data_IF_181584920992
#
_entry.id   IF_181584920992
#
_cell.length_a   1.000
_cell.length_b   1.000
_cell.length_c   1.000
_cell.angle_alpha   90.00
_cell.angle_beta   90.00
_cell.angle_gamma   90.00
#
_symmetry.space_group_name_H-M   'P 1'
#
loop_
_entity.id
_entity.type
_entity.pdbx_description
1 polymer ?
#
# COMPACT_ATOMS: atom_id res chain seq x y z
N UNK A 1 14.94 -33.56 3.07
CA UNK A 1 15.43 -32.80 1.61
C UNK A 1 14.18 -32.07 0.70
N UNK A 2 14.58 -30.76 1.11
CA UNK A 2 13.67 -29.95 0.43
C UNK A 2 14.35 -29.57 -0.79
N UNK A 3 13.47 -30.13 -2.05
CA UNK A 3 14.16 -30.06 -3.35
C UNK A 3 14.00 -28.51 -3.90
N UNK A 4 15.30 -27.88 -3.83
CA UNK A 4 15.15 -26.44 -4.80
C UNK A 4 14.05 -26.67 -6.05
N UNK A 5 12.92 -25.94 -6.08
CA UNK A 5 12.20 -25.96 -7.64
C UNK A 5 13.28 -24.38 -7.80
N UNK A 6 13.68 -24.98 -9.23
CA UNK A 6 14.50 -23.66 -10.19
C UNK A 6 13.02 -23.05 -10.42
N UNK A 7 13.08 -22.16 -9.75
CA UNK A 7 11.92 -21.02 -10.80
C UNK A 7 12.58 -20.50 -11.66
N UNK A 8 11.61 -21.40 -12.74
CA UNK A 8 10.95 -21.23 -14.53
C UNK A 8 11.42 -19.37 -14.62
N UNK A 9 12.15 -18.85 -15.48
CA UNK A 9 11.56 -17.36 -15.20
C UNK A 9 10.15 -17.34 -15.79
N UNK A 10 9.20 -17.05 -15.16
CA UNK A 10 8.01 -16.62 -15.90
C UNK A 10 8.01 -15.48 -17.01
N UNK A 11 7.68 -15.64 -18.06
CA UNK A 11 6.91 -14.63 -18.89
C UNK A 11 5.84 -14.03 -18.47
N UNK A 12 6.11 -12.82 -18.08
CA UNK A 12 4.97 -12.04 -17.68
C UNK A 12 3.95 -11.75 -19.15
N UNK A 13 3.12 -12.67 -20.04
CA UNK A 13 2.24 -11.85 -20.59
C UNK A 13 2.85 -12.55 -22.40
N UNK A 14 2.55 -13.52 -23.13
CA UNK A 14 2.78 -13.66 -23.98
C UNK A 14 2.39 -12.46 -25.25
N UNK A 15 1.58 -11.64 -24.79
CA UNK A 15 1.22 -10.54 -26.07
C UNK A 15 2.38 -9.33 -25.65
N UNK A 16 3.32 -9.21 -24.49
CA UNK A 16 3.62 -8.24 -24.43
C UNK A 16 5.32 -8.45 -25.78
N UNK A 17 5.62 -7.96 -26.25
CA UNK A 17 6.94 -8.00 -27.18
C UNK A 17 7.63 -8.78 -26.83
N UNK A 18 8.22 -8.76 -25.44
CA UNK A 18 9.24 -9.32 -24.47
C UNK A 18 8.96 -10.62 -24.45
N UNK A 19 8.18 -11.51 -25.10
CA UNK A 19 8.17 -12.76 -24.99
C UNK A 19 9.03 -13.77 -25.78
N UNK A 20 10.26 -12.76 -25.95
CA UNK A 20 11.29 -13.31 -26.92
C UNK A 20 11.17 -13.07 -28.05
N UNK A 21 10.21 -12.85 -29.02
CA UNK A 21 9.46 -12.52 -30.23
C UNK A 21 10.36 -11.44 -30.84
N UNK A 22 10.61 -10.03 -30.32
CA UNK A 22 11.41 -8.89 -30.75
C UNK A 22 12.30 -8.48 -29.28
N UNK A 23 13.36 -8.75 -29.52
CA UNK A 23 14.89 -7.42 -29.11
C UNK A 23 14.57 -6.34 -29.09
N UNK A 24 13.80 -5.65 -30.22
CA UNK A 24 13.70 -4.25 -29.98
C UNK A 24 12.45 -3.74 -28.99
N UNK A 25 12.05 -4.26 -28.10
CA UNK A 25 11.27 -4.02 -27.34
C UNK A 25 11.67 -4.22 -26.17
N UNK A 26 13.05 -5.03 -25.94
CA UNK A 26 13.37 -5.27 -24.78
C UNK A 26 14.88 -4.45 -23.90
N UNK A 27 15.13 -3.49 -24.85
CA UNK A 27 15.88 -2.50 -24.09
C UNK A 27 14.70 -1.56 -23.53
N UNK A 28 15.75 -1.13 -22.05
CA UNK A 28 14.41 0.20 -21.02
C UNK A 28 14.14 1.04 -21.35
N UNK A 29 15.65 1.74 -22.99
CA UNK A 29 15.76 3.05 -22.73
C UNK A 29 14.76 3.33 -24.27
N UNK A 30 14.15 2.55 -24.60
CA UNK A 30 13.50 3.20 -25.95
C UNK A 30 12.10 2.68 -26.39
N UNK A 31 11.19 2.56 -25.47
CA UNK A 31 9.83 2.32 -25.25
C UNK A 31 9.03 2.67 -24.39
N UNK A 32 7.64 2.82 -23.60
CA UNK A 32 6.54 2.72 -22.95
C UNK A 32 6.62 1.27 -22.22
N UNK A 33 6.46 0.11 -22.57
CA UNK A 33 5.95 -1.44 -22.06
C UNK A 33 7.45 -1.73 -21.07
N UNK A 34 6.53 -1.34 -19.73
CA UNK A 34 7.51 -1.36 -18.68
C UNK A 34 6.64 -2.83 -17.71
N UNK A 35 6.04 -3.40 -18.81
CA UNK A 35 5.35 -4.41 -18.09
C UNK A 35 6.47 -5.94 -17.22
N UNK A 36 7.82 -5.77 -17.62
CA UNK A 36 8.46 -6.69 -17.18
C UNK A 36 9.11 -6.32 -15.74
N UNK A 37 8.74 -4.93 -15.10
CA UNK A 37 9.23 -4.52 -13.72
C UNK A 37 7.61 -4.51 -12.71
N UNK A 38 8.08 -5.80 -12.04
CA UNK A 38 7.17 -6.11 -11.45
C UNK A 38 7.46 -5.09 -9.54
N UNK A 39 6.78 -5.10 -9.13
CA UNK A 39 6.56 -4.63 -7.68
C UNK A 39 5.65 -5.10 -6.93
N UNK A 40 5.04 -5.69 -6.72
CA UNK A 40 3.33 -6.34 -6.25
C UNK A 40 3.59 -7.63 -6.49
N UNK A 41 3.06 -9.34 -5.92
CA UNK A 41 2.36 -10.01 -6.20
C UNK A 41 1.57 -10.99 -5.43
N UNK A 42 0.56 -11.10 -5.49
CA UNK A 42 0.31 -12.16 -4.60
C UNK A 42 -0.76 -13.03 -5.46
N UNK A 43 -0.64 -14.56 -5.04
CA UNK A 43 -0.61 -15.57 -5.35
C UNK A 43 -2.19 -16.25 -4.46
N UNK A 44 -3.11 -17.05 -5.07
CA UNK A 44 -4.63 -18.11 -4.40
C UNK A 44 -4.46 -18.64 -5.23
N UNK A 45 -4.24 -20.05 -4.54
CA UNK A 45 -4.64 -20.96 -5.30
C UNK A 45 -3.58 -21.23 -6.53
N UNK A 46 -4.43 -21.62 -7.95
CA UNK A 46 -3.66 -21.75 -9.64
C UNK A 46 -3.07 -20.82 -9.66
N UNK A 47 -4.04 -19.13 -9.52
CA UNK A 47 -3.89 -18.12 -9.75
C UNK A 47 -2.83 -17.32 -9.03
N UNK A 48 -1.91 -16.65 -9.97
CA UNK A 48 -1.11 -15.60 -9.20
C UNK A 48 -1.26 -14.05 -10.00
N UNK A 49 -1.42 -12.62 -9.41
CA UNK A 49 -1.27 -11.54 -9.69
C UNK A 49 -0.40 -11.15 -9.71
N UNK A 50 0.29 -9.92 -10.45
CA UNK A 50 1.62 -9.32 -11.09
C UNK A 50 1.11 -7.99 -11.21
N UNK A 51 1.50 -6.92 -9.93
CA UNK A 51 1.21 -5.57 -10.34
C UNK A 51 3.00 -5.22 -10.89
N UNK A 52 2.75 -4.29 -11.99
CA UNK A 52 3.72 -4.04 -12.86
C UNK A 52 4.41 -2.16 -13.01
N UNK A 53 4.74 -1.93 -13.95
CA UNK A 53 5.10 -0.45 -14.08
C UNK A 53 4.03 -0.07 -15.62
N UNK A 54 3.36 -1.24 -15.44
CA UNK A 54 2.59 -0.85 -17.19
C UNK A 54 0.69 -2.00 -16.74
N UNK A 55 0.57 -1.67 -16.01
CA UNK A 55 -1.02 -2.49 -14.95
C UNK A 55 -0.76 -3.64 -14.20
N UNK A 56 -1.85 -4.73 -14.47
CA UNK A 56 -1.69 -6.04 -13.86
C UNK A 56 -1.83 -7.20 -14.67
N UNK A 57 -1.26 -8.08 -14.53
CA UNK A 57 -0.68 -9.46 -15.61
C UNK A 57 -1.50 -10.77 -14.02
N UNK A 58 -2.31 -11.21 -14.52
CA UNK A 58 -3.24 -12.17 -14.23
C UNK A 58 -2.98 -13.73 -14.59
N UNK A 59 -1.79 -14.46 -14.02
CA UNK A 59 -1.59 -16.15 -14.68
C UNK A 59 -2.26 -16.97 -13.72
N UNK A 60 -2.56 -17.81 -14.46
CA UNK A 60 -3.24 -19.26 -14.14
C UNK A 60 -2.39 -20.34 -14.54
N UNK A 61 -1.80 -20.93 -13.18
CA UNK A 61 -1.14 -22.34 -13.73
C UNK A 61 -1.95 -23.09 -13.99
N UNK A 62 -1.58 -23.52 -15.12
CA UNK A 62 -1.94 -25.09 -15.74
C UNK A 62 -1.52 -26.74 -14.92
N UNK A 63 -1.97 -27.55 -15.47
CA UNK A 63 -1.57 -29.07 -14.38
C UNK A 63 -0.14 -29.38 -15.43
N UNK A 64 0.18 -28.40 -16.29
CA UNK A 64 1.79 -28.74 -16.84
C UNK A 64 2.88 -27.74 -16.81
N UNK A 65 2.37 -27.28 -15.43
CA UNK A 65 3.08 -25.96 -15.09
C UNK A 65 3.28 -24.67 -15.59
N UNK A 66 3.11 -24.84 -16.73
CA UNK A 66 2.68 -23.54 -17.61
C UNK A 66 1.52 -22.22 -17.16
N UNK A 67 2.09 -21.19 -17.47
CA UNK A 67 0.99 -19.90 -16.64
C UNK A 67 0.57 -19.53 -17.94
N UNK A 68 -0.83 -19.11 -17.89
CA UNK A 68 -1.77 -18.88 -19.13
C UNK A 68 -1.75 -17.20 -18.46
N UNK A 69 -0.66 -16.33 -19.19
CA UNK A 69 -1.29 -15.16 -18.73
C UNK A 69 -2.35 -13.75 -19.61
N UNK A 70 -3.21 -13.11 -18.70
CA UNK A 70 -4.08 -11.89 -19.37
C UNK A 70 -3.12 -10.46 -19.05
N UNK A 71 -3.19 -9.66 -19.39
CA UNK A 71 -2.85 -8.24 -19.02
C UNK A 71 -3.92 -7.88 -18.79
N UNK A 72 -3.85 -6.62 -18.02
CA UNK A 72 -4.89 -5.69 -17.81
C UNK A 72 -3.77 -4.33 -17.58
N UNK A 73 -4.78 -2.80 -18.42
CA UNK A 73 -3.90 -1.95 -18.22
C UNK A 73 -5.26 -0.78 -18.22
N UNK A 74 -4.85 0.33 -18.36
CA UNK A 74 -5.48 1.60 -18.29
C UNK A 74 -6.19 1.57 -19.15
N UNK A 75 -5.82 1.90 -20.33
CA UNK A 75 -6.06 1.82 -21.70
C UNK A 75 -7.60 1.18 -22.18
N UNK A 76 -7.49 -0.15 -21.87
CA UNK A 76 -8.01 -1.16 -22.28
C UNK A 76 -8.74 -1.79 -21.19
N UNK A 77 -8.62 -1.44 -19.74
CA UNK A 77 -9.30 -2.20 -18.76
C UNK A 77 -9.79 -1.30 -17.86
N UNK A 78 -9.88 -0.14 -18.13
CA UNK A 78 -10.27 0.75 -16.86
C UNK A 78 -9.11 0.92 -15.60
N UNK A 79 -7.87 -0.03 -15.70
CA UNK A 79 -7.12 0.62 -14.35
C UNK A 79 -7.17 2.17 -14.08
N UNK A 80 -7.07 2.41 -13.13
CA UNK A 80 -6.91 4.02 -12.91
C UNK A 80 -5.47 4.82 -12.89
N UNK A 81 -4.68 3.71 -12.99
CA UNK A 81 -3.33 3.83 -13.60
C UNK A 81 -2.53 3.12 -13.67
N UNK A 82 -1.11 3.16 -14.42
CA UNK A 82 -0.34 2.11 -15.26
C UNK A 82 0.61 1.31 -14.32
N UNK A 83 1.14 2.04 -12.81
CA UNK A 83 1.96 1.92 -12.26
C UNK A 83 1.62 1.88 -10.96
N UNK A 84 1.23 0.23 -10.79
CA UNK A 84 0.53 -1.17 -9.76
C UNK A 84 1.78 -0.95 -8.46
N UNK A 85 1.81 -0.38 -7.74
CA UNK A 85 2.72 0.20 -6.86
C UNK A 85 2.02 -1.35 -5.75
N UNK A 86 0.91 -1.72 -5.87
CA UNK A 86 0.61 -3.07 -4.44
C UNK A 86 -0.83 -3.52 -5.11
N UNK A 87 -0.79 -4.78 -4.61
CA UNK A 87 -2.10 -5.59 -4.48
C UNK A 87 -2.22 -6.07 -3.53
N UNK A 88 -3.72 -6.53 -3.15
CA UNK A 88 -4.25 -7.37 -2.16
C UNK A 88 -5.34 -8.19 -2.52
N UNK A 89 -5.07 -9.46 -2.34
CA UNK A 89 -6.59 -10.13 -2.40
C UNK A 89 -7.13 -10.63 -0.89
N UNK A 90 -8.64 -9.97 -1.28
CA UNK A 90 -9.61 -9.91 -0.30
C UNK A 90 -10.73 -10.94 -0.48
N UNK A 91 -10.79 -11.90 0.41
CA UNK A 91 -11.55 -13.06 0.40
C UNK A 91 -12.63 -13.18 1.59
N UNK A 92 -14.06 -12.46 0.93
CA UNK A 92 -15.32 -11.98 1.97
C UNK A 92 -16.21 -12.78 1.14
N UNK A 93 -17.45 -13.19 2.56
CA UNK A 93 -18.49 -14.08 2.00
C UNK A 93 -18.67 -14.77 0.53
N UNK A 94 -17.34 -15.84 0.89
CA UNK A 94 -17.35 -16.83 -0.21
C UNK A 94 -17.10 -15.96 -1.73
N UNK A 95 -16.81 -14.66 -1.95
CA UNK A 95 -16.14 -13.90 -3.16
C UNK A 95 -14.69 -13.56 -2.99
N UNK A 96 -14.03 -13.16 -3.90
CA UNK A 96 -12.75 -12.74 -4.17
C UNK A 96 -12.55 -10.97 -4.89
N UNK A 97 -12.37 -10.82 -4.19
CA UNK A 97 -11.78 -8.95 -4.60
C UNK A 97 -10.15 -9.16 -4.50
N UNK A 98 -10.28 -8.03 -6.23
CA UNK A 98 -8.47 -8.17 -6.34
C UNK A 98 -8.61 -6.69 -6.80
N UNK A 99 -7.72 -5.88 -5.57
CA UNK A 99 -7.46 -4.85 -5.37
C UNK A 99 -5.91 -4.78 -6.04
N UNK A 100 -6.07 -2.95 -6.69
CA UNK A 100 -4.69 -2.69 -7.12
C UNK A 100 -4.77 -1.03 -6.58
N UNK A 101 -3.49 -1.24 -5.78
CA UNK A 101 -2.84 0.79 -5.87
C UNK A 101 -1.81 0.85 -6.67
N UNK A 102 -2.28 1.80 -7.65
CA UNK A 102 -1.96 2.44 -9.23
C UNK A 102 -1.58 3.87 -8.53
N UNK A 103 -0.80 4.05 -9.29
CA UNK A 103 -0.46 5.69 -9.46
C UNK A 103 0.06 5.89 -11.20
N UNK A 104 -0.04 7.21 -11.51
CA UNK A 104 -0.34 7.52 -13.01
C UNK A 104 1.18 7.35 -13.27
N UNK A 105 1.30 6.85 -14.60
CA UNK A 105 2.13 6.28 -15.23
C UNK A 105 2.28 7.04 -16.79
N UNK A 106 1.08 7.61 -17.30
CA UNK A 106 1.06 8.38 -18.47
C UNK A 106 0.13 9.42 -18.73
N UNK A 107 0.08 10.07 -19.06
CA UNK A 107 -1.05 11.23 -19.76
C UNK A 107 -2.48 10.60 -19.69
N UNK A 108 -3.62 11.40 -18.73
CA UNK A 108 -5.21 10.72 -19.04
C UNK A 108 -5.26 10.01 -18.05
N UNK A 109 -4.24 8.64 -16.74
CA UNK A 109 -4.73 8.28 -15.92
C UNK A 109 -4.55 9.08 -14.86
N UNK A 110 -5.11 8.19 -13.26
CA UNK A 110 -5.07 9.11 -12.08
C UNK A 110 -4.66 7.78 -11.15
N UNK A 111 -3.79 8.48 -10.15
CA UNK A 111 -3.43 7.65 -8.92
C UNK A 111 -4.75 7.23 -8.23
N UNK A 112 -4.78 6.09 -7.38
CA UNK A 112 -6.05 5.83 -7.29
C UNK A 112 -6.10 4.22 -6.56
N UNK A 113 -6.61 3.14 -6.56
CA UNK A 113 -6.92 2.19 -6.09
C UNK A 113 -8.14 1.78 -7.36
N UNK A 114 -7.88 0.42 -7.57
CA UNK A 114 -8.91 0.16 -8.17
C UNK A 114 -8.80 -1.42 -8.05
N UNK A 115 -10.35 -2.45 -8.25
CA UNK A 115 -10.83 -3.22 -7.54
C UNK A 115 -11.32 -4.04 -8.63
N UNK A 116 -11.74 -5.40 -8.69
CA UNK A 116 -12.38 -6.10 -9.91
C UNK A 116 -12.83 -7.45 -8.71
N UNK A 117 -13.95 -7.74 -8.73
CA UNK A 117 -14.84 -8.35 -8.29
C UNK A 117 -15.20 -9.82 -9.22
N UNK A 118 -14.63 -10.16 -10.52
CA UNK A 118 -15.11 -10.79 -11.61
C UNK A 118 -13.88 -11.44 -12.23
N UNK A 119 -12.82 -11.58 -11.11
CA UNK A 119 -11.39 -12.06 -11.48
C UNK A 119 -10.84 -11.18 -13.01
N UNK A 120 -10.80 -9.88 -12.71
CA UNK A 120 -10.04 -9.52 -13.74
C UNK A 120 -10.94 -9.28 -15.02
N UNK A 121 -12.37 -9.42 -15.29
CA UNK A 121 -13.14 -9.06 -16.32
C UNK A 121 -13.41 -7.72 -16.46
N UNK A 122 -14.15 -7.19 -15.44
CA UNK A 122 -14.28 -5.67 -15.14
C UNK A 122 -13.62 -5.12 -14.08
N UNK A 123 -12.93 -4.32 -14.16
CA UNK A 123 -12.20 -2.76 -13.33
C UNK A 123 -12.87 -1.39 -12.92
N UNK A 124 -12.86 -1.22 -11.66
CA UNK A 124 -13.61 -0.27 -11.35
C UNK A 124 -12.68 0.62 -10.38
N UNK A 125 -12.66 2.00 -10.29
CA UNK A 125 -11.66 3.08 -10.07
C UNK A 125 -12.63 3.56 -8.17
N UNK A 126 -11.93 3.28 -7.49
CA UNK A 126 -12.50 3.75 -5.93
C UNK A 126 -10.81 5.19 -5.58
N UNK A 127 -11.05 5.34 -4.52
CA UNK A 127 -10.04 6.43 -4.10
C UNK A 127 -9.57 7.73 -5.05
N UNK A 128 -9.92 8.23 -6.02
CA UNK A 128 -9.36 8.81 -7.04
C UNK A 128 -8.78 9.63 -6.36
N UNK A 129 -7.54 10.05 -7.30
CA UNK A 129 -6.50 11.22 -6.81
C UNK A 129 -5.53 10.86 -5.87
N UNK A 130 -5.94 10.19 -4.85
CA UNK A 130 -4.56 9.79 -3.99
C UNK A 130 -3.65 9.46 -4.21
N UNK A 131 -2.67 9.45 -3.93
CA UNK A 131 -1.38 9.18 -4.27
C UNK A 131 -0.60 7.26 -3.74
N UNK A 132 -1.42 6.93 -3.91
CA UNK A 132 -0.92 5.08 -3.01
C UNK A 132 0.15 4.61 -3.09
N UNK A 133 0.72 3.83 -2.28
CA UNK A 133 1.94 3.11 -2.06
C UNK A 133 2.01 1.93 -1.97
N UNK A 134 0.87 1.38 -0.95
CA UNK A 134 0.80 0.15 -0.43
C UNK A 134 -0.78 0.06 -0.11
N UNK A 135 -1.43 -1.33 0.06
CA UNK A 135 -2.61 -1.54 0.32
C UNK A 135 -2.38 -3.85 0.72
N UNK A 136 -3.54 -3.11 2.13
CA UNK A 136 -3.64 -4.78 2.47
C UNK A 136 -5.24 -4.78 2.52
N UNK A 137 -5.59 -6.23 2.86
CA UNK A 137 -6.97 -6.43 3.03
C UNK A 137 -7.54 -7.27 4.23
N UNK A 138 -8.61 -7.56 4.64
CA UNK A 138 -8.45 -8.81 5.59
C UNK A 138 -10.33 -8.44 5.58
N UNK A 139 -10.69 -10.27 5.39
CA UNK A 139 -12.26 -10.22 6.07
C UNK A 139 -13.22 -8.87 5.23
N UNK A 140 -13.66 -7.93 5.85
CA UNK A 140 -14.52 -6.41 5.17
C UNK A 140 -13.52 -5.61 5.42
N UNK A 141 -12.30 -5.29 5.38
CA UNK A 141 -11.50 -4.46 5.59
C UNK A 141 -10.41 -4.15 4.57
N UNK A 142 -10.65 -3.02 4.23
CA UNK A 142 -9.52 -2.62 3.33
C UNK A 142 -8.68 -1.40 3.78
N UNK A 143 -7.21 -1.62 3.74
CA UNK A 143 -6.60 -0.44 4.45
C UNK A 143 -5.67 0.07 3.06
N UNK A 144 -5.23 1.15 3.04
CA UNK A 144 -4.63 1.97 1.93
C UNK A 144 -3.40 3.07 2.85
N UNK A 145 -1.79 2.87 2.48
CA UNK A 145 -0.91 3.42 2.94
C UNK A 145 -0.66 4.32 1.32
N UNK A 146 -1.16 6.18 1.80
CA UNK A 146 -0.89 6.83 0.37
C UNK A 146 -0.44 8.05 1.28
N UNK A 147 0.11 8.90 -0.09
CA UNK A 147 0.76 10.44 0.89
C UNK A 147 0.25 11.31 1.43
N UNK A 148 -1.02 10.96 2.03
CA UNK A 148 -1.99 12.22 2.84
C UNK A 148 -2.27 11.16 4.06
N UNK A 149 -1.77 9.58 4.07
CA UNK A 149 -2.04 8.99 5.28
C UNK A 149 -2.57 7.77 5.12
N UNK A 150 -3.06 7.03 6.04
CA UNK A 150 -3.72 5.90 6.32
C UNK A 150 -5.20 6.14 5.99
N UNK A 151 -6.02 5.32 4.68
CA UNK A 151 -7.34 5.38 4.65
C UNK A 151 -7.30 3.88 4.64
N UNK A 152 -9.00 3.81 4.92
CA UNK A 152 -9.93 2.70 5.57
C UNK A 152 -10.87 2.65 5.02
N UNK A 153 -11.51 1.49 4.25
CA UNK A 153 -13.01 0.86 3.65
C UNK A 153 -13.43 -0.02 4.22
N UNK A 154 -14.61 -0.11 4.53
CA UNK A 154 -15.14 -1.32 5.04
C UNK A 154 -16.38 -2.02 3.85
N UNK A 155 -16.26 -2.94 4.02
CA UNK A 155 -16.86 -4.05 2.45
C UNK A 155 -17.76 -4.84 3.67
N UNK A 156 -18.93 -4.59 3.53
CA UNK A 156 -20.46 -5.14 3.76
C UNK A 156 -20.94 -5.88 3.11
N UNK A 157 -20.96 -5.80 1.71
CA UNK A 157 -21.57 -6.47 0.46
C UNK A 157 -20.39 -7.07 -0.51
N UNK A 158 -20.13 -7.70 -0.75
CA UNK A 158 -18.62 -8.26 -1.93
C UNK A 158 -19.40 -7.89 -3.10
N UNK A 159 -20.30 -7.69 -3.37
CA UNK A 159 -21.19 -7.54 -4.87
C UNK A 159 -21.06 -5.80 -4.93
N UNK A 160 -21.08 -5.50 -3.87
CA UNK A 160 -21.14 -3.67 -3.94
C UNK A 160 -19.77 -3.20 -2.94
N UNK A 161 -18.91 -3.19 -3.83
CA UNK A 161 -17.58 -2.45 -3.52
C UNK A 161 -16.86 -1.10 -3.07
N UNK A 162 -18.09 -0.09 -4.25
CA UNK A 162 -17.61 1.41 -4.05
C UNK A 162 -18.00 1.68 -3.01
N UNK A 163 -17.34 1.36 -1.73
CA UNK A 163 -17.60 2.33 -0.73
C UNK A 163 -17.02 3.55 0.19
N UNK A 164 -17.31 4.36 0.69
CA UNK A 164 -17.34 5.20 0.98
C UNK A 164 -15.73 5.21 1.73
N UNK A 165 -14.22 6.08 1.32
CA UNK A 165 -13.05 5.83 2.29
C UNK A 165 -12.94 7.02 3.46
N UNK A 166 -12.46 6.14 4.38
CA UNK A 166 -12.56 6.97 5.75
C UNK A 166 -11.04 6.74 6.10
N UNK A 167 -10.43 8.28 6.23
CA UNK A 167 -9.08 8.35 6.92
C UNK A 167 -8.67 8.50 8.47
N UNK A 168 -7.80 8.12 8.73
CA UNK A 168 -7.57 7.69 9.81
C UNK A 168 -6.68 9.10 10.60
N UNK A 169 -6.95 9.59 11.71
CA UNK A 169 -6.13 10.40 12.74
C UNK A 169 -4.95 9.46 12.47
N UNK A 170 -4.02 11.16 12.26
CA UNK A 170 -2.20 10.23 12.77
C UNK A 170 -2.20 9.55 13.82
N UNK A 171 -0.95 8.47 14.33
CA UNK A 171 -0.95 7.81 14.90
C UNK A 171 -0.16 9.08 16.23
N UNK A 172 -0.87 8.37 17.27
CA UNK A 172 -0.82 8.83 18.56
C UNK A 172 -0.41 8.66 19.73
N UNK A 173 0.44 8.47 20.34
CA UNK A 173 0.98 7.57 22.16
C UNK A 173 0.83 8.70 22.98
N UNK A 174 -0.03 8.82 24.35
CA UNK A 174 0.11 9.20 25.16
C UNK A 174 1.13 8.39 25.90
N UNK A 175 2.49 9.33 26.54
CA UNK A 175 3.73 9.16 27.46
C UNK A 175 3.46 9.50 28.57
N UNK A 176 3.46 8.97 29.56
CA UNK A 176 3.11 9.34 31.09
C UNK A 176 4.66 10.00 31.57
N UNK A 177 4.70 11.03 31.93
CA UNK A 177 6.07 11.92 32.20
C UNK A 177 6.03 11.40 33.79
N UNK A 178 6.53 10.33 33.97
CA UNK A 178 6.75 9.87 35.64
C UNK A 178 5.51 9.67 36.57
N UNK A 179 5.73 10.46 37.89
CA UNK A 179 4.56 10.10 38.83
C UNK A 179 3.92 11.89 38.46
N UNK A 180 4.53 12.72 37.89
CA UNK A 180 3.97 14.07 37.58
C UNK A 180 2.21 14.10 37.50
N UNK A 181 1.68 13.13 36.87
CA UNK A 181 -0.03 13.26 36.10
C UNK A 181 0.68 13.77 34.77
N UNK A 182 1.85 14.63 34.43
CA UNK A 182 1.72 14.92 33.07
C UNK A 182 1.82 13.82 32.13
N UNK A 183 1.60 13.68 30.83
CA UNK A 183 1.85 13.38 29.68
C UNK A 183 2.20 14.44 28.44
N UNK A 184 3.14 13.81 27.76
CA UNK A 184 3.14 13.99 26.60
C UNK A 184 2.86 13.14 25.38
N UNK A 185 2.51 13.88 24.21
CA UNK A 185 2.11 12.78 22.87
C UNK A 185 3.27 12.46 22.07
N UNK A 186 3.49 11.39 21.92
CA UNK A 186 4.39 10.63 20.59
C UNK A 186 3.38 10.41 19.60
N UNK A 187 4.18 10.82 18.60
CA UNK A 187 2.98 11.38 17.46
C UNK A 187 3.98 10.91 16.10
N UNK A 188 3.49 10.50 15.31
CA UNK A 188 4.07 9.89 13.92
C UNK A 188 3.95 11.45 13.33
N UNK A 189 5.00 12.14 13.22
CA UNK A 189 4.93 13.72 12.37
C UNK A 189 4.40 13.74 10.85
N UNK A 190 4.97 12.38 10.29
CA UNK A 190 4.54 12.54 8.85
C UNK A 190 3.06 11.76 8.53
N UNK A 191 2.20 12.87 7.47
CA UNK A 191 1.25 12.55 7.07
C UNK A 191 0.84 11.41 6.26
N UNK A 192 2.84 11.27 5.79
CA UNK A 192 2.98 10.06 4.71
C UNK A 192 3.04 8.80 4.88
N UNK A 193 2.30 8.17 4.89
CA UNK A 193 2.04 6.33 5.59
C UNK A 193 2.68 5.74 3.67
N UNK A 194 3.85 5.13 3.60
CA UNK A 194 4.38 4.12 3.08
C UNK A 194 4.30 2.69 2.90
N UNK A 195 3.71 2.10 4.05
CA UNK A 195 3.31 1.03 4.23
C UNK A 195 2.40 0.61 5.23
N UNK A 196 1.33 -0.16 5.07
CA UNK A 196 0.44 -1.08 5.53
C UNK A 196 0.36 -2.42 5.57
N UNK A 197 0.65 -3.18 6.72
CA UNK A 197 -0.01 -4.76 7.08
C UNK A 197 -1.13 -4.70 8.17
N UNK A 198 -2.11 -5.67 7.91
CA UNK A 198 -2.92 -6.11 8.70
C UNK A 198 -2.60 -7.64 9.63
N UNK A 199 -2.64 -7.57 10.38
CA UNK A 199 -1.75 -8.68 11.50
C UNK A 199 -3.26 -9.06 12.44
N UNK A 200 -3.82 -10.42 12.30
CA UNK A 200 -4.63 -11.11 12.97
C UNK A 200 -3.87 -11.90 13.79
N UNK A 201 -3.00 -12.13 13.80
CA UNK A 201 -2.40 -12.79 14.93
C UNK A 201 -2.60 -12.57 16.22
N UNK A 202 -2.82 -13.19 17.64
CA UNK A 202 -3.36 -12.91 18.65
C UNK A 202 -2.08 -12.83 19.45
N UNK A 203 -0.59 -12.38 19.15
CA UNK A 203 0.48 -12.34 19.46
C UNK A 203 0.44 -11.06 20.72
N UNK A 204 -0.08 -10.06 20.25
CA UNK A 204 0.22 -8.61 20.56
C UNK A 204 -1.33 -8.59 21.48
N UNK A 205 -1.64 -9.52 22.49
CA UNK A 205 -2.86 -9.18 23.32
C UNK A 205 -4.07 -8.16 22.85
N UNK A 206 -4.08 -8.25 21.14
CA UNK A 206 -5.42 -7.72 20.59
C UNK A 206 -5.82 -8.67 19.56
N UNK A 207 -7.10 -8.84 19.43
CA UNK A 207 -7.95 -10.00 18.10
C UNK A 207 -7.27 -9.15 16.57
N UNK A 208 -6.47 -8.55 16.79
CA UNK A 208 -6.03 -7.22 15.15
C UNK A 208 -5.02 -6.59 15.31
N UNK A 209 -3.84 -6.28 14.76
CA UNK A 209 -3.29 -5.43 14.90
C UNK A 209 -3.02 -4.64 13.82
N UNK A 210 -3.14 -3.15 13.46
CA UNK A 210 -2.47 -2.69 12.11
C UNK A 210 -0.63 -2.19 12.53
N UNK A 211 -0.12 -2.40 11.28
CA UNK A 211 1.16 -1.63 11.53
C UNK A 211 1.42 -0.60 10.22
N UNK A 212 1.84 0.51 10.54
CA UNK A 212 2.20 1.21 9.44
C UNK A 212 3.45 1.83 9.48
N UNK A 213 4.20 1.90 8.18
CA UNK A 213 5.46 2.70 7.99
C UNK A 213 5.20 4.00 7.98
N UNK A 214 6.04 4.90 7.90
CA UNK A 214 6.45 6.65 7.55
C UNK A 214 7.66 6.69 7.43
N UNK A 215 7.66 7.80 7.02
CA UNK A 215 9.41 8.39 7.02
C UNK A 215 9.72 8.74 8.29
N UNK A 216 8.82 8.81 9.69
CA UNK A 216 8.87 9.43 10.72
C UNK A 216 9.12 8.46 11.75
N UNK A 217 8.80 7.00 10.95
CA UNK A 217 9.11 6.07 12.29
C UNK A 217 7.53 5.01 11.89
N UNK A 218 7.59 3.71 12.77
CA UNK A 218 6.41 2.47 12.34
C UNK A 218 5.68 2.96 14.00
N UNK A 219 4.81 3.20 13.80
CA UNK A 219 3.36 2.86 14.45
C UNK A 219 3.08 1.31 14.76
N UNK A 220 1.82 0.91 15.66
CA UNK A 220 1.26 -0.29 15.45
C UNK A 220 0.07 0.40 16.37
N UNK A 221 -1.38 0.18 15.56
CA UNK A 221 -2.59 0.10 16.53
C UNK A 221 -3.04 -1.32 17.08
N UNK A 222 -3.20 -0.71 18.68
CA UNK A 222 -3.43 -1.21 19.47
C UNK A 222 -4.90 -2.31 19.52
N UNK A 223 -5.72 -1.61 18.30
CA UNK A 223 -7.01 -2.23 18.49
C UNK A 223 -7.37 -1.77 16.66
N UNK A 224 -8.53 -2.76 16.37
CA UNK A 224 -8.78 -2.70 14.59
C UNK A 224 -9.28 -1.49 14.23
N UNK A 225 -9.54 -0.93 15.20
CA UNK A 225 -10.05 0.36 14.88
C UNK A 225 -9.03 1.75 14.57
N UNK A 226 -7.91 1.40 14.84
CA UNK A 226 -6.68 2.32 14.90
C UNK A 226 -6.76 3.83 16.18
N UNK A 227 -7.38 3.65 17.26
CA UNK A 227 -8.00 4.51 18.64
C UNK A 227 -6.65 4.97 19.19
N UNK A 228 -6.02 3.43 19.71
CA UNK A 228 -4.68 2.95 20.44
C UNK A 228 -3.90 2.94 19.34
N UNK A 229 -2.82 3.72 19.57
CA UNK A 229 -1.40 3.66 18.81
C UNK A 229 -0.16 3.19 19.79
N UNK A 230 0.60 2.48 19.26
CA UNK A 230 2.35 2.67 19.56
C UNK A 230 2.98 2.98 18.80
N UNK A 231 3.83 4.65 19.50
CA UNK A 231 4.58 5.05 17.89
C UNK A 231 6.08 4.58 18.40
N UNK A 232 7.03 3.69 17.48
CA UNK A 232 8.17 3.64 17.17
C UNK A 232 9.46 4.31 16.28
N UNK A 233 9.94 5.05 17.52
CA UNK A 233 11.01 6.16 16.92
C UNK A 233 12.22 5.58 16.61
N UNK A 234 13.57 6.04 15.98
CA UNK A 234 14.52 6.25 16.25
C UNK A 234 14.78 6.62 18.00
N UNK A 235 15.57 6.61 18.96
CA UNK A 235 15.66 7.22 19.81
C UNK A 235 17.03 8.02 19.39
N UNK A 236 16.38 9.61 19.06
CA UNK A 236 17.35 11.01 19.32
C UNK A 236 17.79 11.04 20.52
N UNK A 237 19.55 11.17 20.13
CA UNK A 237 20.07 11.36 21.51
C UNK A 237 19.90 12.62 21.82
N UNK A 238 19.35 12.32 23.31
CA UNK A 238 19.02 13.47 24.72
C UNK A 238 20.21 14.43 24.89
N UNK A 239 20.97 14.94 24.08
CA UNK A 239 22.39 16.22 24.41
C UNK A 239 21.73 16.99 22.89
N UNK A 240 20.97 16.63 22.36
CA UNK A 240 20.79 17.30 20.99
C UNK A 240 19.31 18.17 20.93
N UNK A 241 19.11 18.86 20.59
CA UNK A 241 17.94 19.58 19.73
C UNK A 241 17.61 19.03 18.46
N UNK A 242 16.79 18.67 18.13
CA UNK A 242 16.20 18.55 16.27
C UNK A 242 14.99 19.49 15.91
N UNK A 243 15.10 19.76 15.02
CA UNK A 243 14.15 20.23 14.26
C UNK A 243 13.75 19.58 13.37
N UNK A 244 12.25 19.34 13.35
CA UNK A 244 11.46 18.59 11.90
C UNK A 244 10.34 18.90 11.51
N UNK A 245 10.27 18.96 10.28
CA UNK A 245 11.00 18.52 9.13
C UNK A 245 12.42 19.86 8.64
N UNK A 246 13.30 19.29 8.58
CA UNK A 246 14.56 19.79 8.46
C UNK A 246 14.78 19.56 6.97
N UNK A 247 15.05 20.37 5.71
CA UNK A 247 14.27 21.91 5.49
C UNK A 247 12.67 21.97 6.18
N UNK A 248 12.65 23.31 6.34
CA UNK A 248 11.51 22.91 5.97
C UNK A 248 10.97 23.79 5.19
N UNK A 249 9.52 23.42 4.71
CA UNK A 249 9.09 24.15 3.36
C UNK A 249 7.14 24.25 3.22
N UNK A 250 7.05 25.70 3.88
CA UNK A 250 5.58 25.98 4.51
C UNK A 250 4.81 25.14 3.31
N UNK A 251 5.37 25.21 2.11
CA UNK A 251 4.83 24.72 0.73
C UNK A 251 4.47 23.01 0.58
N UNK A 252 5.58 22.14 1.69
CA UNK A 252 5.18 21.44 1.15
C UNK A 252 4.49 20.15 2.52
N UNK A 253 5.36 20.99 3.78
CA UNK A 253 5.23 20.58 5.03
C UNK A 253 3.85 21.28 5.70
N UNK A 254 2.80 21.84 5.22
CA UNK A 254 1.73 22.66 5.52
C UNK A 254 0.65 21.72 5.80
N UNK A 255 0.87 20.58 6.17
CA UNK A 255 -0.58 19.14 6.20
C UNK A 255 -0.81 19.04 7.44
N UNK A 256 -0.52 19.26 8.18
CA UNK A 256 -1.13 18.67 9.20
C UNK A 256 -1.44 20.02 10.25
N UNK A 257 -2.73 19.71 10.06
CA UNK A 257 -3.38 20.82 10.77
C UNK A 257 -3.54 21.72 10.41
N UNK A 258 -2.85 22.07 8.89
CA UNK A 258 -3.47 23.56 8.65
C UNK A 258 -2.63 25.13 8.37
N UNK A 259 -1.29 24.49 9.40
CA UNK A 259 -0.70 25.92 9.70
C UNK A 259 0.79 24.98 10.02
N UNK A 260 2.02 25.40 8.67
CA UNK A 260 2.95 24.78 8.39
C UNK A 260 3.45 24.98 10.11
N UNK A 261 3.50 23.85 10.74
CA UNK A 261 4.76 24.01 12.44
C UNK A 261 5.93 23.13 11.61
N UNK A 262 6.89 23.59 12.61
CA UNK A 262 8.54 23.28 12.94
C UNK A 262 7.80 22.62 14.09
N UNK A 263 8.27 21.31 14.54
CA UNK A 263 8.32 20.22 15.53
C UNK A 263 10.08 20.66 16.05
N UNK A 264 9.88 20.92 17.37
CA UNK A 264 11.07 21.15 17.93
C UNK A 264 10.97 20.09 19.15
N UNK A 265 12.03 18.65 18.95
CA UNK A 265 12.14 17.87 20.07
C UNK A 265 13.97 18.35 20.79
N UNK A 266 13.40 18.83 22.11
CA UNK A 266 14.28 18.93 23.36
C UNK A 266 14.00 17.99 24.00
N UNK A 267 15.20 17.52 24.92
CA UNK A 267 14.83 16.66 26.07
C UNK A 267 15.70 17.61 27.30
N UNK A 268 14.20 18.89 27.68
CA UNK A 268 14.05 19.30 29.09
C UNK A 268 14.00 18.71 29.90
N UNK A 269 15.29 18.07 30.91
CA UNK A 269 15.03 17.35 32.13
C UNK A 269 14.35 19.13 32.63
N UNK A 270 13.13 18.70 33.09
CA UNK A 270 12.36 19.78 34.23
C UNK A 270 12.44 19.18 35.60
#
# INVERSE_FOLDING_TARGET
MYKRQVLKNFYLNPRDPWDGVSTKNSDPKTYGNHNHKAFSVIAYSDTVWVGTANGVNRGIIGDNGCVNWTHYTPAADNLSGGFVVGLALQEYKGHQIVWAASVTAAAGETSAVSFSIDGGESWHTTLSGERVYNITSTDSIVLVASKSGLWKTVIDNPLDVAKPWAKYEPAKQAINIGSTGLYSMDEILSDEVVGVSYDKRPFFHSSATIWIGSWDGLARALDPNGNNWQVYRTKYDASKVYAYPNPFSPYEHNQVGGAGYVHIYADVKV
#
